data_IF_091393192834
#
_entry.id   IF_091393192834
#
_cell.length_a   1.000
_cell.length_b   1.000
_cell.length_c   1.000
_cell.angle_alpha   90.00
_cell.angle_beta   90.00
_cell.angle_gamma   90.00
#
_symmetry.space_group_name_H-M   'P 1'
#
loop_
_entity.id
_entity.type
_entity.pdbx_description
1 polymer ?
#
# COMPACT_ATOMS: atom_id res chain seq x y z
N UNK A 1 -15.58 -8.14 16.41
CA UNK A 1 -15.35 -9.14 15.20
C UNK A 1 -14.17 -8.47 15.30
N UNK A 2 -13.24 -9.36 14.00
CA UNK A 2 -11.73 -10.02 13.96
C UNK A 2 -11.87 -9.48 12.15
N UNK A 3 -11.07 -8.44 11.82
CA UNK A 3 -10.94 -8.24 10.96
C UNK A 3 -9.78 -7.92 9.88
N UNK A 4 -9.12 -8.49 8.79
CA UNK A 4 -7.63 -8.11 8.01
C UNK A 4 -7.86 -7.32 7.15
N UNK A 5 -7.00 -6.13 7.31
CA UNK A 5 -6.48 -5.08 6.44
C UNK A 5 -5.44 -5.08 5.84
N UNK A 6 -5.40 -4.66 4.67
CA UNK A 6 -4.35 -4.91 3.89
C UNK A 6 -4.53 -3.27 3.26
N UNK A 7 -3.28 -2.58 3.69
CA UNK A 7 -2.98 -0.73 3.23
C UNK A 7 -1.57 -1.11 2.11
N UNK A 8 -2.09 -1.12 0.78
CA UNK A 8 -1.46 -0.35 -0.17
C UNK A 8 -0.69 0.87 -0.25
N UNK A 9 0.51 1.26 -0.42
CA UNK A 9 1.12 2.44 -0.21
C UNK A 9 2.29 2.47 -1.54
N UNK A 10 1.67 3.59 -2.07
CA UNK A 10 2.43 3.71 -3.45
C UNK A 10 3.30 5.67 -3.86
N UNK A 11 4.17 5.46 -4.19
CA UNK A 11 4.55 7.02 -4.15
C UNK A 11 3.68 7.77 -5.35
N UNK A 12 3.01 8.65 -5.56
CA UNK A 12 2.62 9.91 -5.80
C UNK A 12 3.11 9.95 -7.16
N UNK A 13 2.00 10.34 -7.75
CA UNK A 13 2.33 10.60 -9.92
C UNK A 13 3.13 11.33 -10.36
N UNK A 14 4.15 11.26 -10.75
CA UNK A 14 5.89 12.16 -10.69
C UNK A 14 6.28 12.38 -10.10
N UNK A 15 6.42 11.58 -8.98
CA UNK A 15 7.57 11.10 -8.22
C UNK A 15 8.55 10.18 -8.69
N UNK A 16 9.74 10.54 -8.47
CA UNK A 16 10.82 9.55 -8.81
C UNK A 16 10.86 8.55 -7.87
N UNK A 17 10.62 7.18 -9.02
CA UNK A 17 11.00 6.21 -7.84
C UNK A 17 12.02 5.31 -8.29
N UNK A 18 13.17 5.21 -8.09
CA UNK A 18 14.33 4.87 -8.24
C UNK A 18 14.45 3.36 -8.37
N UNK A 19 13.85 2.53 -7.38
CA UNK A 19 13.98 1.23 -7.46
C UNK A 19 12.58 0.41 -8.61
N UNK A 20 12.11 1.14 -8.82
CA UNK A 20 11.36 0.83 -9.92
C UNK A 20 11.73 1.19 -11.37
N UNK A 21 12.51 2.24 -11.03
CA UNK A 21 13.29 2.52 -12.87
C UNK A 21 14.88 1.35 -12.65
N UNK A 22 15.26 0.87 -11.22
CA UNK A 22 16.66 0.16 -11.30
C UNK A 22 15.42 -1.55 -11.84
N UNK A 23 14.62 -1.76 -11.45
CA UNK A 23 13.95 -3.13 -11.88
C UNK A 23 13.65 -3.07 -13.63
N UNK A 24 12.88 -1.83 -14.47
CA UNK A 24 12.71 -1.79 -15.33
C UNK A 24 13.97 -1.94 -16.15
N UNK A 25 15.33 -1.19 -15.87
CA UNK A 25 16.62 -1.39 -16.49
C UNK A 25 16.94 -2.74 -16.45
N UNK A 26 16.74 -3.70 -15.44
CA UNK A 26 17.46 -4.87 -15.28
C UNK A 26 16.70 -5.88 -15.99
N UNK A 27 15.15 -5.94 -16.31
CA UNK A 27 14.47 -6.37 -17.30
C UNK A 27 14.98 -6.41 -18.43
N UNK A 28 14.76 -4.72 -19.00
CA UNK A 28 15.57 -4.63 -20.22
C UNK A 28 16.89 -4.99 -20.64
N UNK A 29 17.98 -5.12 -19.96
CA UNK A 29 19.00 -6.07 -19.98
C UNK A 29 18.75 -7.49 -19.99
N UNK A 30 18.19 -8.06 -19.43
CA UNK A 30 17.23 -9.29 -19.88
C UNK A 30 16.50 -9.86 -20.79
N UNK A 31 16.13 -8.89 -21.83
CA UNK A 31 15.63 -9.10 -23.01
C UNK A 31 14.15 -8.60 -22.56
N UNK A 32 13.98 -8.02 -21.48
CA UNK A 32 11.96 -7.94 -21.43
C UNK A 32 11.96 -6.58 -21.50
N UNK A 33 10.85 -6.30 -22.19
CA UNK A 33 10.56 -4.69 -22.28
C UNK A 33 9.12 -4.97 -21.43
N UNK A 34 9.30 -3.86 -20.82
CA UNK A 34 8.17 -3.69 -19.79
C UNK A 34 8.32 -1.90 -19.66
N UNK A 35 6.65 -1.42 -19.58
CA UNK A 35 6.58 -0.05 -19.44
C UNK A 35 5.73 0.09 -18.16
N UNK A 36 6.06 1.53 -17.72
CA UNK A 36 5.67 1.89 -16.31
C UNK A 36 5.52 1.05 -15.21
N UNK A 37 6.74 0.64 -14.64
CA UNK A 37 6.91 -0.05 -14.16
C UNK A 37 6.87 0.81 -12.80
N UNK A 38 6.11 0.04 -11.34
CA UNK A 38 6.38 0.76 -10.08
C UNK A 38 6.30 -0.20 -8.86
N UNK A 39 7.13 0.58 -8.21
CA UNK A 39 6.78 -0.33 -7.00
C UNK A 39 5.91 0.33 -5.65
N UNK A 40 4.96 -0.79 -4.96
CA UNK A 40 4.04 -0.60 -3.91
C UNK A 40 4.48 -1.28 -2.76
N UNK A 41 4.58 -0.92 -1.22
CA UNK A 41 4.63 -1.59 -0.33
C UNK A 41 2.63 -1.77 0.14
N UNK A 42 2.38 -2.95 0.25
CA UNK A 42 2.05 -3.70 1.32
C UNK A 42 1.77 -3.91 2.74
N UNK A 43 1.36 -3.44 3.43
CA UNK A 43 1.04 -3.99 4.68
C UNK A 43 -0.26 -4.32 4.99
N UNK A 44 -0.05 -5.85 5.60
CA UNK A 44 -1.38 -6.24 5.94
C UNK A 44 -0.99 -6.61 7.50
N UNK A 45 -2.15 -6.75 8.07
CA UNK A 45 -2.34 -6.73 10.08
C UNK A 45 -3.52 -7.34 10.17
N UNK A 46 -4.15 -7.51 11.22
CA UNK A 46 -5.25 -7.96 11.91
C UNK A 46 -5.73 -7.39 12.87
N UNK A 47 -6.85 -6.46 13.38
CA UNK A 47 -7.59 -5.86 14.23
C UNK A 47 -8.55 -6.83 14.55
N UNK A 48 -9.21 -6.27 15.88
CA UNK A 48 -10.33 -6.56 16.75
C UNK A 48 -11.13 -5.21 16.39
N UNK A 49 -12.20 -4.86 16.08
CA UNK A 49 -13.40 -3.44 16.45
C UNK A 49 -14.53 -4.32 16.55
N UNK A 50 -15.25 -3.23 17.27
CA UNK A 50 -16.87 -3.74 16.46
C UNK A 50 -17.70 -3.53 15.51
N UNK A 51 -16.72 -2.81 14.68
CA UNK A 51 -17.66 -2.62 13.04
C UNK A 51 -16.81 -2.03 12.41
N UNK A 52 -16.50 -2.12 10.68
CA UNK A 52 -16.21 -2.19 9.82
C UNK A 52 -16.09 -0.55 9.50
N UNK A 53 -16.25 0.09 10.17
CA UNK A 53 -16.20 2.10 10.93
C UNK A 53 -15.34 2.32 11.29
N UNK A 54 -15.33 1.83 12.54
CA UNK A 54 -14.26 2.00 13.63
C UNK A 54 -12.80 1.60 12.79
N UNK A 55 -12.71 0.15 11.99
CA UNK A 55 -11.72 -0.16 11.71
C UNK A 55 -11.17 0.76 10.67
N UNK A 56 -11.98 1.35 9.70
CA UNK A 56 -11.91 2.44 8.49
C UNK A 56 -11.06 3.28 9.60
N UNK A 57 -11.50 3.62 10.50
CA UNK A 57 -11.24 5.14 11.53
C UNK A 57 -9.89 5.00 11.97
N UNK A 58 -9.78 3.78 12.23
CA UNK A 58 -8.23 3.99 13.54
C UNK A 58 -6.96 3.21 12.10
N UNK A 59 -7.66 2.71 10.88
CA UNK A 59 -6.76 2.34 10.07
C UNK A 59 -6.16 4.04 9.22
N UNK A 60 -7.14 5.03 8.75
CA UNK A 60 -6.99 6.29 8.39
C UNK A 60 -6.20 7.15 9.11
N UNK A 61 -6.42 6.79 10.67
CA UNK A 61 -5.48 7.58 11.35
C UNK A 61 -3.92 6.90 11.25
N UNK A 62 -3.80 5.50 11.47
CA UNK A 62 -2.52 5.27 11.55
C UNK A 62 -2.08 5.03 10.00
N UNK A 63 -2.75 5.51 8.85
CA UNK A 63 -2.24 5.73 7.75
C UNK A 63 -1.74 7.32 7.75
N UNK A 64 -1.95 8.20 8.29
CA UNK A 64 -2.02 9.44 8.19
C UNK A 64 -0.76 9.78 9.11
N UNK A 65 -0.64 8.85 10.58
CA UNK A 65 0.28 9.22 11.66
C UNK A 65 1.33 8.60 11.45
N UNK A 66 1.54 7.28 10.54
CA UNK A 66 3.16 6.29 10.68
C UNK A 66 2.87 5.81 9.40
N UNK A 67 1.99 5.21 8.66
CA UNK A 67 1.99 4.00 7.77
C UNK A 67 2.54 4.96 6.49
N UNK A 68 1.88 5.90 6.33
CA UNK A 68 1.89 7.13 5.06
C UNK A 68 2.77 8.36 5.07
N UNK A 69 3.39 8.57 3.83
CA UNK A 69 4.19 9.95 4.04
C UNK A 69 3.13 10.87 3.70
N UNK A 70 2.27 11.27 3.94
CA UNK A 70 0.72 12.23 3.54
C UNK A 70 1.78 13.03 2.09
N UNK A 71 2.70 13.55 2.44
CA UNK A 71 3.21 14.26 1.01
C UNK A 71 3.65 13.98 -0.13
N UNK A 72 4.18 12.69 0.02
CA UNK A 72 5.13 12.13 -1.23
C UNK A 72 4.02 10.46 -1.50
N UNK A 73 3.27 10.02 -0.39
CA UNK A 73 2.37 8.84 -0.76
C UNK A 73 0.99 8.63 -1.23
N UNK A 74 0.50 8.51 -1.86
CA UNK A 74 -0.85 7.68 -2.48
C UNK A 74 -1.09 6.80 -1.37
N UNK A 75 -2.30 6.14 -0.67
CA UNK A 75 -2.63 4.79 -0.45
C UNK A 75 -4.22 4.45 -0.38
N UNK A 76 -3.98 2.96 -0.78
CA UNK A 76 -5.98 2.81 -0.48
C UNK A 76 -5.86 1.41 0.52
N UNK A 77 -6.87 1.19 1.06
CA UNK A 77 -7.03 0.05 1.95
C UNK A 77 -8.33 -0.64 1.79
N UNK A 78 -7.90 -2.06 1.91
CA UNK A 78 -9.41 -2.85 2.16
C UNK A 78 -9.55 -3.68 3.45
N UNK A 79 -10.48 -3.86 4.02
CA UNK A 79 -11.04 -4.61 5.19
C UNK A 79 -11.96 -5.67 4.83
N UNK A 80 -11.31 -7.17 5.46
CA UNK A 80 -12.57 -7.84 5.37
C UNK A 80 -12.33 -8.52 6.63
N UNK A 81 -13.69 -8.45 7.02
CA UNK A 81 -14.30 -9.69 7.78
C UNK A 81 -13.79 -10.82 7.98
N UNK A 82 -13.25 -11.50 9.09
CA UNK A 82 -13.07 -12.73 9.00
C UNK A 82 -14.01 -13.40 10.15
N UNK A 83 -14.77 -14.29 9.45
CA UNK A 83 -15.26 -15.14 10.03
C UNK A 83 -14.74 -16.53 10.72
N UNK A 84 -15.04 -16.64 11.92
CA UNK A 84 -14.23 -17.29 13.09
C UNK A 84 -14.87 -18.81 13.20
#
# INVERSE_FOLDING_TARGET
>A
MKFMVEVRIRLKKGMLNPEASTIERALALLGYEVENTDTIDIITFTMNEESPEDVRREVEDMCQRLLCNPVIHDYEFSITEMEG
#
